data_IF_441224419685
#
_entry.id   IF_441224419685
#
_cell.length_a   1.000
_cell.length_b   1.000
_cell.length_c   1.000
_cell.angle_alpha   90.00
_cell.angle_beta   90.00
_cell.angle_gamma   90.00
#
_symmetry.space_group_name_H-M   'P 1'
#
loop_
_entity.id
_entity.type
_entity.pdbx_description
1 polymer ?
#
# COMPACT_ATOMS: atom_id res chain seq x y z
N UNK A 1 -3.60 -6.60 -33.22
CA UNK A 1 -3.09 -8.26 -33.48
C UNK A 1 -2.03 -8.48 -32.35
N UNK A 2 -1.84 -9.34 -31.24
CA UNK A 2 -1.67 -10.36 -30.08
C UNK A 2 -0.31 -10.80 -30.90
N UNK A 3 0.81 -10.09 -30.36
CA UNK A 3 2.48 -10.37 -30.88
C UNK A 3 1.95 -12.04 -30.37
N UNK A 4 2.87 -12.78 -31.22
CA UNK A 4 3.19 -13.74 -30.58
C UNK A 4 3.53 -14.07 -29.23
N UNK A 5 3.61 -15.55 -28.53
CA UNK A 5 4.38 -15.42 -27.21
C UNK A 5 6.00 -15.51 -27.04
N UNK A 6 6.45 -15.69 -27.75
CA UNK A 6 7.78 -16.25 -28.71
C UNK A 6 8.28 -15.05 -28.75
N UNK A 7 7.49 -14.15 -29.40
CA UNK A 7 8.67 -12.73 -30.09
C UNK A 7 8.85 -11.76 -28.94
N UNK A 8 10.47 -11.69 -28.67
CA UNK A 8 10.67 -10.52 -27.85
C UNK A 8 10.20 -8.95 -27.80
N UNK A 9 9.55 -9.35 -26.73
CA UNK A 9 8.36 -7.46 -26.50
C UNK A 9 9.78 -6.53 -26.43
N UNK A 10 9.92 -5.39 -27.29
CA UNK A 10 10.54 -4.41 -26.82
C UNK A 10 10.06 -4.04 -25.11
N UNK A 11 10.64 -3.28 -24.44
CA UNK A 11 10.75 -2.84 -22.93
C UNK A 11 9.41 -1.90 -23.31
N UNK A 12 9.31 -1.28 -23.98
CA UNK A 12 7.74 0.19 -23.63
C UNK A 12 6.76 -1.22 -23.98
N UNK A 13 6.60 -2.81 -24.32
CA UNK A 13 5.70 -3.46 -24.36
C UNK A 13 5.70 -4.19 -23.64
N UNK A 14 6.90 -4.76 -22.25
CA UNK A 14 6.37 -5.57 -21.54
C UNK A 14 5.78 -5.03 -20.04
N UNK A 15 4.90 -5.94 -19.65
CA UNK A 15 4.16 -5.50 -18.55
C UNK A 15 4.69 -4.94 -17.18
N UNK A 16 5.99 -5.94 -16.81
CA UNK A 16 6.32 -5.75 -15.60
C UNK A 16 7.34 -4.40 -15.49
N UNK A 17 7.92 -3.87 -16.84
CA UNK A 17 8.32 -2.88 -16.79
C UNK A 17 7.57 -1.26 -17.12
N UNK A 18 6.35 -1.61 -17.72
CA UNK A 18 5.14 -0.81 -17.86
C UNK A 18 4.69 -0.53 -15.75
N UNK A 19 4.43 -1.22 -15.34
CA UNK A 19 3.82 -1.84 -14.01
C UNK A 19 5.30 -0.98 -12.67
N UNK A 20 6.68 -1.05 -12.82
CA UNK A 20 7.45 -0.41 -12.48
C UNK A 20 7.20 0.84 -12.53
N UNK A 21 7.39 1.00 -13.66
CA UNK A 21 7.75 2.42 -14.27
C UNK A 21 6.13 3.29 -13.70
N UNK A 22 4.71 2.66 -14.15
CA UNK A 22 3.73 3.66 -13.43
C UNK A 22 4.25 3.67 -11.45
N UNK A 23 4.34 2.54 -11.14
CA UNK A 23 4.82 2.33 -9.93
C UNK A 23 5.82 3.85 -9.23
N UNK A 24 6.54 4.09 -9.67
CA UNK A 24 7.77 4.64 -9.94
C UNK A 24 6.76 6.15 -9.72
N UNK A 25 6.59 6.44 -10.67
CA UNK A 25 5.67 7.45 -11.20
C UNK A 25 4.81 7.94 -10.17
N UNK A 26 3.69 7.13 -9.64
CA UNK A 26 2.57 7.76 -8.63
C UNK A 26 3.73 7.77 -7.47
N UNK A 27 4.81 7.32 -6.93
CA UNK A 27 5.49 7.18 -5.74
C UNK A 27 6.12 9.08 -5.49
N UNK A 28 6.49 9.06 -6.84
CA UNK A 28 7.00 10.83 -7.29
C UNK A 28 5.43 11.53 -7.26
N UNK A 29 4.67 10.87 -7.47
CA UNK A 29 3.35 11.99 -7.03
C UNK A 29 2.93 12.17 -5.64
N UNK A 30 3.03 11.26 -4.90
CA UNK A 30 2.84 11.00 -3.32
C UNK A 30 3.78 11.73 -2.98
N UNK A 31 5.24 12.02 -3.22
CA UNK A 31 6.13 12.25 -2.21
C UNK A 31 5.96 13.65 -1.53
N UNK A 32 6.00 14.54 -2.81
CA UNK A 32 5.66 15.84 -1.79
C UNK A 32 4.40 16.27 -0.72
N UNK A 33 3.34 15.44 -1.24
CA UNK A 33 2.18 15.56 0.09
C UNK A 33 2.16 14.60 1.36
N UNK A 34 3.18 13.23 0.71
CA UNK A 34 3.58 12.43 2.20
C UNK A 34 4.48 13.27 3.17
N UNK A 35 5.40 13.67 2.43
CA UNK A 35 6.72 14.51 3.13
C UNK A 35 6.03 15.87 3.84
N UNK A 36 4.89 16.46 3.28
CA UNK A 36 4.41 17.47 4.26
C UNK A 36 3.49 16.55 5.53
N UNK A 37 3.17 15.55 4.96
CA UNK A 37 2.68 14.72 6.51
C UNK A 37 3.44 14.06 7.39
N UNK A 38 4.81 14.01 7.10
CA UNK A 38 6.01 13.31 7.91
C UNK A 38 5.64 11.92 7.84
N UNK A 39 5.41 11.52 6.79
CA UNK A 39 5.33 10.02 6.29
C UNK A 39 5.76 9.63 4.89
N UNK A 40 6.51 7.84 5.07
CA UNK A 40 6.57 7.54 3.68
C UNK A 40 5.18 6.24 3.36
N UNK A 41 5.18 6.39 2.20
CA UNK A 41 4.13 5.59 1.51
C UNK A 41 3.75 4.57 1.94
N UNK A 42 4.94 3.28 2.52
CA UNK A 42 4.54 2.53 3.01
C UNK A 42 3.90 2.80 5.00
N UNK A 43 4.08 4.04 4.90
CA UNK A 43 3.97 4.39 6.61
C UNK A 43 2.00 4.49 6.27
N UNK A 44 2.05 4.90 5.38
CA UNK A 44 0.76 5.91 4.65
C UNK A 44 -0.57 4.40 4.82
N UNK A 45 0.40 3.31 4.11
CA UNK A 45 -0.32 2.22 4.00
C UNK A 45 -0.79 1.27 5.45
N UNK A 46 -0.17 1.47 6.25
CA UNK A 46 -0.07 0.82 7.65
C UNK A 46 -1.42 1.86 8.45
N UNK A 47 -1.04 3.24 8.12
CA UNK A 47 -2.36 4.13 8.51
C UNK A 47 -3.38 3.71 8.41
N UNK A 48 -3.83 3.66 7.08
CA UNK A 48 -4.81 3.26 5.87
C UNK A 48 -5.63 1.82 6.65
N UNK A 49 -4.43 0.79 6.82
CA UNK A 49 -5.24 0.00 7.07
C UNK A 49 -5.84 -0.36 8.48
N UNK A 50 -5.34 1.04 9.29
CA UNK A 50 -5.89 0.92 10.60
C UNK A 50 -7.02 2.14 10.47
N UNK A 51 -6.88 2.84 9.43
CA UNK A 51 -8.11 3.79 9.26
C UNK A 51 -9.38 2.78 8.89
N UNK A 52 -9.11 1.86 8.42
CA UNK A 52 -10.57 0.97 8.02
C UNK A 52 -10.83 0.01 9.22
N UNK A 53 -9.76 0.09 9.63
CA UNK A 53 -10.25 -1.13 11.01
C UNK A 53 -8.67 -0.82 12.42
N UNK A 54 -9.41 0.04 13.18
CA UNK A 54 -8.69 0.12 14.29
C UNK A 54 -7.89 -1.39 14.88
N UNK A 55 -6.90 -1.25 15.84
CA UNK A 55 -6.57 -2.52 16.78
C UNK A 55 -6.26 -3.23 15.63
N UNK A 56 -5.74 -3.30 15.18
CA UNK A 56 -4.96 -5.02 14.06
C UNK A 56 -3.95 -5.16 14.86
N UNK A 57 -3.51 -6.86 14.97
CA UNK A 57 -2.43 -7.03 14.91
C UNK A 57 -1.46 -6.46 13.88
N UNK A 58 -0.09 -7.05 14.08
CA UNK A 58 0.94 -7.02 12.99
C UNK A 58 0.77 -7.55 11.81
N UNK A 59 0.69 -8.75 12.46
CA UNK A 59 -0.62 -10.07 11.01
C UNK A 59 -1.29 -9.65 10.45
N UNK A 60 -2.58 -8.89 11.11
CA UNK A 60 -3.33 -8.44 10.09
C UNK A 60 -2.93 -7.38 9.52
N UNK A 61 -2.15 -6.47 9.70
CA UNK A 61 -1.84 -5.38 9.02
C UNK A 61 -1.03 -6.08 7.58
N UNK A 62 -0.20 -6.69 7.83
CA UNK A 62 0.57 -7.40 7.05
C UNK A 62 -0.60 -8.61 5.66
N UNK A 63 -1.35 -8.97 6.37
CA UNK A 63 -2.31 -9.97 5.93
C UNK A 63 -3.38 -8.62 4.67
N UNK A 64 -3.47 -7.45 5.19
CA UNK A 64 -4.27 -6.69 4.84
C UNK A 64 -3.82 -5.84 3.70
N UNK A 65 -2.10 -5.95 3.55
CA UNK A 65 -1.04 -4.71 2.90
C UNK A 65 -0.73 -6.21 2.15
N UNK A 66 -0.65 -7.49 2.19
CA UNK A 66 -0.37 -8.49 0.97
C UNK A 66 1.80 -8.29 1.32
N UNK A 67 1.90 -8.29 2.35
CA UNK A 67 3.35 -7.97 2.76
C UNK A 67 3.69 -8.92 4.01
N UNK A 68 4.71 -8.79 4.07
CA UNK A 68 5.34 -9.65 4.87
C UNK A 68 5.33 -8.96 6.65
N UNK A 69 5.32 -9.25 7.52
CA UNK A 69 4.75 -9.08 9.08
C UNK A 69 6.44 -8.49 9.21
N UNK A 70 7.40 -8.99 8.16
CA UNK A 70 8.86 -8.56 8.95
C UNK A 70 8.95 -7.22 8.23
N UNK A 71 8.64 -6.96 7.21
CA UNK A 71 8.31 -5.21 6.74
C UNK A 71 7.54 -4.56 7.26
N UNK A 72 6.43 -4.55 8.32
CA UNK A 72 5.39 -4.34 8.60
C UNK A 72 5.69 -3.57 10.01
N UNK A 73 6.83 -4.64 10.75
CA UNK A 73 7.08 -4.69 12.11
C UNK A 73 7.93 -2.97 12.36
N UNK A 74 9.20 -2.84 11.21
CA UNK A 74 9.89 -1.32 11.20
C UNK A 74 9.18 -0.16 11.19
N UNK A 75 7.93 -0.50 10.00
CA UNK A 75 6.92 0.59 9.97
C UNK A 75 6.29 1.26 11.24
N UNK A 76 5.98 0.05 11.78
CA UNK A 76 5.21 0.25 12.92
C UNK A 76 5.81 0.65 14.23
N UNK A 77 7.14 0.61 13.81
CA UNK A 77 7.94 1.42 15.21
C UNK A 77 8.29 2.68 14.91
N UNK A 78 8.53 2.74 13.66
CA UNK A 78 8.92 4.67 13.49
C UNK A 78 7.32 5.37 13.48
N UNK A 79 6.46 4.50 12.79
CA UNK A 79 4.68 5.51 13.34
C UNK A 79 4.47 5.33 14.66
N UNK A 80 5.06 4.22 15.57
CA UNK A 80 4.80 5.09 17.18
C UNK A 80 5.56 5.91 17.77
N UNK A 81 7.32 5.66 16.89
CA UNK A 81 8.19 7.10 17.65
C UNK A 81 7.89 8.02 17.03
N UNK A 82 6.80 8.42 15.97
CA UNK A 82 6.45 9.47 15.63
C UNK A 82 5.00 10.23 16.32
N UNK A 83 4.51 9.06 17.07
CA UNK A 83 2.83 9.49 18.43
C UNK A 83 2.14 9.21 17.18
N UNK A 84 2.01 8.66 16.26
CA UNK A 84 0.92 8.50 15.41
C UNK A 84 0.47 6.84 15.93
N UNK A 85 0.61 5.73 16.32
CA UNK A 85 0.28 4.51 16.77
C UNK A 85 0.51 4.51 18.15
N UNK A 86 0.24 3.15 18.72
CA UNK A 86 0.71 2.89 19.90
C UNK A 86 0.88 0.93 19.51
N UNK A 87 1.91 0.98 20.25
CA UNK A 87 1.66 -1.15 20.19
C UNK A 87 1.53 -1.39 21.85
N UNK A 88 0.62 -2.38 21.82
CA UNK A 88 0.75 -3.29 22.77
C UNK A 88 0.95 -4.77 22.44
N UNK A 89 1.56 -5.27 23.23
CA UNK A 89 1.52 -6.80 23.38
C UNK A 89 0.10 -7.21 23.39
N UNK A 90 -0.49 -8.43 22.83
CA UNK A 90 -1.86 -9.24 22.97
C UNK A 90 -1.86 -9.42 23.99
N UNK A 91 -2.94 -9.61 25.21
CA UNK A 91 -2.78 -9.95 26.78
C UNK A 91 -3.49 -11.44 26.59
N UNK A 92 -4.10 -12.14 25.23
CA UNK A 92 -4.67 -13.44 25.15
C UNK A 92 -3.23 -14.21 24.46
N UNK A 93 -2.38 -13.26 23.60
CA UNK A 93 -1.19 -14.31 22.99
C UNK A 93 -0.35 -12.84 22.74
N UNK A 94 0.74 -13.03 23.89
CA UNK A 94 2.19 -12.63 24.11
C UNK A 94 3.16 -12.05 22.28
N UNK A 95 2.92 -13.07 21.75
CA UNK A 95 3.68 -13.41 19.98
C UNK A 95 3.11 -12.24 19.60
N UNK A 96 1.71 -11.78 19.63
CA UNK A 96 1.47 -11.01 18.81
C UNK A 96 0.92 -9.42 19.46
N UNK A 97 1.49 -8.37 18.54
CA UNK A 97 1.40 -6.89 18.88
C UNK A 97 0.61 -6.50 18.26
N UNK A 98 -0.38 -5.60 19.05
CA UNK A 98 -1.66 -4.83 18.50
C UNK A 98 -1.25 -3.86 18.33
N UNK A 99 -2.02 -3.22 16.76
CA UNK A 99 -1.44 -1.39 16.85
C UNK A 99 -2.55 -0.48 16.56
N UNK A 100 -2.68 0.56 17.41
CA UNK A 100 -3.85 1.22 17.77
C UNK A 100 -3.13 2.70 17.24
N UNK A 101 -4.17 3.61 16.40
CA UNK A 101 -4.66 4.82 16.04
C UNK A 101 -4.40 5.24 17.75
N UNK A 102 -3.48 6.65 17.21
CA UNK A 102 -3.87 7.82 18.60
C UNK A 102 -4.48 8.90 17.80
N UNK A 103 -4.62 10.11 18.85
CA UNK A 103 -5.23 10.82 18.07
C UNK A 103 -4.79 11.79 17.38
N UNK A 104 -3.76 11.58 17.07
CA UNK A 104 -2.66 12.34 16.15
C UNK A 104 -3.09 11.61 14.41
N UNK A 105 -2.67 9.81 14.93
CA UNK A 105 -2.87 9.13 13.83
C UNK A 105 -4.03 9.46 13.02
N UNK A 106 -5.33 9.23 13.98
CA UNK A 106 -6.90 9.71 13.99
C UNK A 106 -6.94 10.72 12.64
N UNK A 107 -6.46 11.76 13.30
CA UNK A 107 -6.49 13.06 12.02
C UNK A 107 -6.09 13.21 10.72
N UNK A 108 -4.78 12.42 11.01
CA UNK A 108 -4.44 12.25 9.50
C UNK A 108 -5.11 11.55 8.15
N UNK A 109 -6.40 11.44 8.66
CA UNK A 109 -7.08 9.95 8.15
C UNK A 109 -7.43 11.49 6.90
N UNK A 110 -8.09 12.75 7.64
CA UNK A 110 -9.06 13.84 6.93
C UNK A 110 -7.82 14.22 6.02
N UNK A 111 -6.10 14.60 6.45
CA UNK A 111 -5.55 15.39 5.65
C UNK A 111 -5.07 14.20 4.39
N UNK A 112 -5.34 12.92 4.49
CA UNK A 112 -5.28 12.19 3.64
C UNK A 112 -6.34 12.13 2.30
N UNK A 113 -7.35 12.37 2.92
CA UNK A 113 -8.48 12.01 1.58
C UNK A 113 -7.94 13.45 0.19
N UNK A 114 -7.67 14.18 0.81
CA UNK A 114 -7.53 15.45 -0.18
C UNK A 114 -6.25 14.83 -0.51
N UNK A 115 -5.10 14.19 -0.28
CA UNK A 115 -4.06 13.66 -1.15
C UNK A 115 -4.49 12.63 -2.02
N UNK A 116 -5.60 11.78 -1.43
CA UNK A 116 -6.11 10.39 -2.31
C UNK A 116 -6.56 11.18 -3.79
N UNK A 117 -7.56 12.26 -3.77
CA UNK A 117 -8.01 13.24 -4.32
C UNK A 117 -6.83 13.60 -5.40
N UNK A 118 -6.19 14.37 -5.28
CA UNK A 118 -4.73 15.06 -6.12
C UNK A 118 -3.96 14.02 -6.93
N UNK A 119 -3.84 12.71 -6.18
CA UNK A 119 -3.49 11.56 -7.31
C UNK A 119 -4.17 11.27 -8.43
N UNK A 120 -5.63 11.05 -8.03
CA UNK A 120 -6.77 10.44 -9.56
C UNK A 120 -6.71 11.76 -10.08
N UNK A 121 -6.72 12.94 -9.99
CA UNK A 121 -6.76 14.23 -10.84
C UNK A 121 -5.52 14.25 -11.42
N UNK A 122 -4.30 13.30 -11.11
CA UNK A 122 -3.36 13.70 -12.01
C UNK A 122 -3.18 12.47 -13.11
N UNK A 123 -4.04 11.24 -12.40
CA UNK A 123 -3.84 10.36 -13.50
C UNK A 123 -4.66 10.78 -15.67
N UNK A 124 -5.42 11.54 -14.59
CA UNK A 124 -6.28 11.68 -15.88
C UNK A 124 -7.35 11.19 -16.13
N UNK A 125 -7.86 10.05 -15.32
CA UNK A 125 -8.80 8.84 -15.77
C UNK A 125 -9.70 9.44 -15.02
N UNK A 126 -10.84 8.84 -15.48
CA UNK A 126 -12.13 8.71 -14.67
C UNK A 126 -12.81 8.13 -13.21
N UNK A 127 -13.31 8.33 -12.46
CA UNK A 127 -13.38 7.35 -11.53
C UNK A 127 -13.98 5.56 -11.84
N UNK A 128 -14.37 5.03 -13.15
CA UNK A 128 -15.02 3.92 -13.87
C UNK A 128 -13.53 3.77 -14.28
N UNK A 129 -13.25 4.40 -15.03
CA UNK A 129 -11.82 3.69 -15.55
C UNK A 129 -10.60 3.01 -14.07
N UNK A 130 -10.64 4.17 -13.46
CA UNK A 130 -9.68 3.98 -11.93
C UNK A 130 -10.12 2.69 -11.90
N UNK A 131 -11.43 2.36 -11.76
CA UNK A 131 -11.86 0.98 -10.85
C UNK A 131 -11.41 -0.02 -11.77
N UNK A 132 -11.67 0.33 -13.15
CA UNK A 132 -11.60 -1.10 -13.93
C UNK A 132 -9.81 -1.12 -13.58
N UNK A 133 -8.91 -0.13 -13.86
CA UNK A 133 -7.85 -0.84 -14.19
C UNK A 133 -7.68 -1.01 -12.85
N UNK A 134 -7.88 -0.91 -11.40
CA UNK A 134 -7.41 -1.57 -10.41
C UNK A 134 -7.74 -2.70 -10.00
N UNK A 135 -9.39 -2.99 -11.16
CA UNK A 135 -9.54 -4.53 -10.47
C UNK A 135 -8.58 -5.55 -11.24
N UNK A 136 -8.21 -5.08 -13.09
CA UNK A 136 -7.49 -5.76 -13.85
C UNK A 136 -6.19 -5.94 -12.69
N UNK A 137 -5.53 -5.10 -12.32
CA UNK A 137 -4.23 -5.14 -11.62
C UNK A 137 -4.18 -6.31 -9.98
N UNK A 138 -5.09 -6.33 -9.43
CA UNK A 138 -6.00 -7.13 -8.53
C UNK A 138 -5.62 -8.31 -8.96
N UNK A 139 -6.71 -8.47 -9.87
CA UNK A 139 -6.77 -9.63 -10.63
C UNK A 139 -5.06 -10.50 -11.20
N UNK A 140 -4.36 -9.65 -11.84
CA UNK A 140 -2.86 -10.11 -11.99
C UNK A 140 -2.01 -10.14 -10.39
N UNK A 141 -2.17 -9.50 -9.45
CA UNK A 141 -1.34 -9.77 -7.96
C UNK A 141 -2.31 -10.96 -7.50
N UNK A 142 -3.35 -11.50 -7.72
CA UNK A 142 -3.73 -12.82 -6.71
C UNK A 142 -3.17 -13.65 -8.10
N UNK A 143 -2.89 -13.81 -9.46
CA UNK A 143 -2.75 -15.13 -10.17
C UNK A 143 -1.32 -15.34 -9.51
N UNK A 144 -0.36 -13.98 -9.59
CA UNK A 144 0.82 -13.75 -9.27
C UNK A 144 1.02 -14.94 -8.22
N UNK A 145 0.31 -14.30 -7.06
CA UNK A 145 0.73 -14.72 -5.66
C UNK A 145 -0.07 -16.02 -5.93
N UNK A 146 -1.01 -16.60 -6.11
CA UNK A 146 -1.69 -18.35 -6.50
C UNK A 146 -0.23 -18.74 -7.49
N UNK A 147 0.45 -18.78 -8.47
CA UNK A 147 1.05 -19.56 -9.74
C UNK A 147 2.09 -20.29 -8.67
N UNK A 148 2.21 -19.93 -6.99
CA UNK A 148 3.61 -20.47 -6.14
C UNK A 148 4.91 -20.27 -6.54
N UNK A 149 5.04 -21.22 -5.68
CA UNK A 149 6.45 -21.16 -5.30
C UNK A 149 7.44 -22.05 -6.47
N UNK A 150 8.19 -21.35 -7.95
CA UNK A 150 8.67 -22.39 -8.90
C UNK A 150 9.63 -23.33 -7.69
N UNK A 151 8.95 -24.29 -7.95
CA UNK A 151 9.81 -25.36 -7.42
C UNK A 151 11.27 -25.26 -7.39
#
# INVERSE_FOLDING_TARGET
MTPPLNHPLGLDNQLCFSLYGASIAMGRVYKPMLDKLGITYPQYLVLHALWEQDARTIGAIAERLALESSTITPLVKRLAAAGLVTRERDPADERNVRVRLTDQGRALQQESECLAESVFTRTGLTAAEIAVLTGQIQTLRRALAESGDPA
#
